data_IF_586322726042
#
_entry.id   IF_586322726042
#
_cell.length_a   1.000
_cell.length_b   1.000
_cell.length_c   1.000
_cell.angle_alpha   90.00
_cell.angle_beta   90.00
_cell.angle_gamma   90.00
#
_symmetry.space_group_name_H-M   'P 1'
#
loop_
_entity.id
_entity.type
_entity.pdbx_description
1 polymer ?
#
# COMPACT_ATOMS: atom_id res chain seq x y z
N UNK A 1 35.23 48.76 -0.71
CA UNK A 1 33.35 48.75 -1.14
C UNK A 1 33.82 48.24 -3.04
N UNK A 2 33.76 47.08 -3.27
CA UNK A 2 33.14 45.95 -2.38
C UNK A 2 33.73 44.61 -3.04
N UNK A 3 33.99 43.65 -2.57
CA UNK A 3 34.76 42.59 -3.51
C UNK A 3 33.29 41.77 -4.20
N UNK A 4 33.62 41.78 -5.40
CA UNK A 4 32.47 40.75 -6.09
C UNK A 4 32.44 39.29 -5.91
N UNK A 5 32.33 38.66 -4.78
CA UNK A 5 31.73 37.10 -4.61
C UNK A 5 30.69 36.69 -6.14
N UNK A 6 31.41 36.53 -7.10
CA UNK A 6 30.91 35.08 -8.00
C UNK A 6 30.79 33.79 -7.43
N UNK A 7 29.91 33.82 -6.46
CA UNK A 7 29.37 32.41 -5.87
C UNK A 7 28.61 31.11 -7.56
N UNK A 8 29.64 30.48 -7.92
CA UNK A 8 29.00 29.58 -8.64
C UNK A 8 27.91 28.57 -7.84
N UNK A 9 26.48 28.54 -7.89
CA UNK A 9 25.38 27.75 -7.93
C UNK A 9 26.26 26.07 -8.22
N UNK A 10 26.27 25.33 -7.35
CA UNK A 10 26.35 23.77 -7.68
C UNK A 10 25.55 23.10 -8.82
N UNK A 11 25.55 22.49 -9.57
CA UNK A 11 25.27 21.75 -10.44
C UNK A 11 24.75 20.24 -9.88
N UNK A 12 23.53 20.13 -9.60
CA UNK A 12 23.20 19.25 -8.90
C UNK A 12 22.88 18.12 -9.84
N UNK A 13 23.83 17.28 -9.97
CA UNK A 13 23.12 15.80 -11.27
C UNK A 13 21.99 15.18 -10.27
N UNK A 14 20.76 15.50 -11.21
CA UNK A 14 19.90 14.24 -11.18
C UNK A 14 20.28 13.26 -12.02
N UNK A 15 20.64 12.10 -10.29
CA UNK A 15 20.76 11.06 -11.23
C UNK A 15 19.05 10.30 -11.61
N UNK A 16 19.06 10.25 -12.87
CA UNK A 16 17.91 9.46 -13.40
C UNK A 16 17.58 7.88 -12.94
N UNK A 17 17.07 8.03 -12.12
CA UNK A 17 16.30 6.91 -11.38
C UNK A 17 15.98 6.24 -12.42
N UNK A 18 16.64 4.74 -12.71
CA UNK A 18 16.50 3.82 -13.70
C UNK A 18 15.19 3.06 -12.93
N UNK A 19 14.31 3.08 -13.88
CA UNK A 19 12.46 2.38 -13.18
C UNK A 19 13.14 0.95 -13.37
N UNK A 20 12.91 0.48 -12.74
CA UNK A 20 12.73 -1.30 -12.54
C UNK A 20 12.27 -2.08 -13.45
N UNK A 21 13.15 -2.22 -14.61
CA UNK A 21 12.48 -3.20 -15.69
C UNK A 21 11.29 -3.86 -14.83
N UNK A 22 9.81 -4.15 -15.02
CA UNK A 22 8.63 -4.40 -14.76
C UNK A 22 8.83 -6.18 -14.12
N UNK A 23 8.90 -6.30 -12.80
CA UNK A 23 8.30 -7.69 -12.46
C UNK A 23 7.27 -8.51 -13.10
N UNK A 24 7.85 -9.13 -14.39
CA UNK A 24 6.58 -9.48 -14.93
C UNK A 24 5.60 -10.78 -14.08
N UNK A 25 4.67 -10.07 -13.18
CA UNK A 25 4.08 -10.94 -12.41
C UNK A 25 3.18 -11.88 -13.57
N UNK A 26 3.58 -13.01 -13.23
CA UNK A 26 2.70 -14.31 -13.97
C UNK A 26 0.90 -14.46 -13.44
N UNK A 27 -0.44 -13.82 -14.35
CA UNK A 27 -1.25 -13.90 -13.13
C UNK A 27 -1.33 -15.06 -12.87
N UNK A 28 -2.14 -14.80 -11.18
CA UNK A 28 -2.27 -16.02 -10.68
C UNK A 28 -3.55 -16.31 -10.66
N UNK A 29 -3.97 -17.64 -11.61
CA UNK A 29 -4.88 -18.10 -12.19
C UNK A 29 -5.58 -18.95 -11.49
N UNK A 30 -6.34 -18.48 -10.44
CA UNK A 30 -7.08 -19.61 -9.33
C UNK A 30 -8.01 -20.86 -10.47
N UNK A 31 -7.86 -21.75 -10.30
CA UNK A 31 -9.08 -22.63 -11.09
C UNK A 31 -10.34 -22.75 -10.29
N UNK A 32 -10.48 -22.98 -8.95
CA UNK A 32 -11.42 -23.18 -8.03
C UNK A 32 -11.89 -21.84 -7.26
N UNK A 33 -13.17 -21.92 -7.11
CA UNK A 33 -14.17 -21.00 -6.30
C UNK A 33 -13.58 -20.93 -5.05
N UNK A 34 -13.06 -20.09 -4.44
CA UNK A 34 -12.86 -19.89 -2.74
C UNK A 34 -11.43 -20.57 -2.38
N UNK A 35 -10.42 -20.53 -3.42
CA UNK A 35 -9.46 -21.25 -3.26
C UNK A 35 -8.29 -20.19 -3.06
N UNK A 36 -8.29 -18.77 -3.42
CA UNK A 36 -7.47 -17.59 -2.79
C UNK A 36 -8.26 -16.66 -2.44
N UNK A 37 -8.62 -15.63 -1.76
CA UNK A 37 -8.87 -14.20 -1.48
C UNK A 37 -7.15 -13.51 -1.21
N UNK A 38 -7.64 -12.15 -1.17
CA UNK A 38 -6.55 -10.88 -0.52
C UNK A 38 -7.21 -10.84 0.81
N UNK A 39 -6.44 -10.41 1.73
CA UNK A 39 -6.77 -9.71 2.79
C UNK A 39 -6.21 -8.60 3.07
N UNK A 40 -6.79 -7.68 3.37
CA UNK A 40 -6.21 -6.49 3.76
C UNK A 40 -6.54 -5.85 4.70
N UNK A 41 -6.09 -4.93 5.98
CA UNK A 41 -6.66 -3.81 6.72
C UNK A 41 -6.68 -2.32 6.61
N UNK A 42 -7.50 -1.92 6.68
CA UNK A 42 -7.68 -0.79 6.72
C UNK A 42 -7.84 -0.09 7.91
N UNK A 43 -6.87 1.11 7.69
CA UNK A 43 -6.83 1.76 9.55
C UNK A 43 -7.99 2.83 9.90
N UNK A 44 -8.70 2.96 10.53
CA UNK A 44 -9.08 4.63 10.96
C UNK A 44 -9.05 4.48 12.31
N UNK A 45 -7.77 4.11 13.38
CA UNK A 45 -7.24 4.35 14.49
C UNK A 45 -7.03 6.48 14.85
N UNK A 46 -7.11 7.24 13.49
CA UNK A 46 -6.96 8.39 13.87
C UNK A 46 -8.27 8.96 14.07
N UNK A 47 -9.13 8.22 13.93
CA UNK A 47 -10.52 8.46 13.18
C UNK A 47 -11.78 7.21 13.56
N UNK A 48 -11.88 6.43 14.65
CA UNK A 48 -12.33 5.50 14.57
C UNK A 48 -13.69 5.53 15.20
N UNK A 49 -14.39 4.46 14.81
CA UNK A 49 -16.13 4.45 15.06
C UNK A 49 -16.71 3.63 16.05
N UNK A 50 -16.32 4.21 17.20
CA UNK A 50 -17.08 3.91 18.63
C UNK A 50 -15.60 3.03 18.94
N UNK A 51 -15.33 1.45 19.32
CA UNK A 51 -14.34 0.82 19.63
C UNK A 51 -13.70 0.44 18.48
N UNK A 52 -14.46 0.38 17.29
CA UNK A 52 -13.88 -0.29 16.23
C UNK A 52 -12.91 0.90 15.25
N UNK A 53 -11.45 0.14 14.98
CA UNK A 53 -10.25 0.90 14.57
C UNK A 53 -9.56 0.57 13.49
N UNK A 54 -10.51 -0.90 12.61
CA UNK A 54 -9.94 -1.62 11.81
C UNK A 54 -11.44 -2.03 10.75
N UNK A 55 -11.07 -1.96 9.46
CA UNK A 55 -11.78 -2.67 8.78
C UNK A 55 -10.90 -3.84 8.12
N UNK A 56 -10.96 -5.46 8.26
CA UNK A 56 -10.60 -6.35 7.04
C UNK A 56 -11.66 -6.24 6.43
N UNK A 57 -10.63 -6.60 4.96
CA UNK A 57 -11.29 -6.64 3.58
C UNK A 57 -11.18 -8.20 3.19
N UNK A 58 -11.86 -9.02 2.83
CA UNK A 58 -11.57 -10.16 2.19
C UNK A 58 -12.27 -10.08 1.06
N UNK A 59 -11.20 -10.01 0.01
CA UNK A 59 -11.56 -10.11 -1.69
C UNK A 59 -11.20 -11.34 -2.23
N UNK A 60 -12.70 -12.07 -2.68
CA UNK A 60 -12.42 -13.62 -3.18
C UNK A 60 -11.79 -12.80 -4.67
N UNK A 61 -10.34 -13.23 -5.02
CA UNK A 61 -9.90 -13.43 -6.46
C UNK A 61 -10.42 -13.77 -7.41
N UNK A 62 -11.40 -15.14 -7.67
CA UNK A 62 -12.50 -15.26 -8.53
C UNK A 62 -13.99 -14.85 -8.61
N UNK A 63 -14.16 -14.69 -8.11
CA UNK A 63 -15.88 -13.95 -7.95
C UNK A 63 -15.80 -12.21 -7.38
N UNK A 64 -14.44 -11.93 -7.27
CA UNK A 64 -14.44 -10.65 -6.49
C UNK A 64 -15.26 -9.98 -5.74
N UNK A 65 -16.36 -11.04 -5.18
CA UNK A 65 -17.02 -10.63 -3.99
C UNK A 65 -16.33 -10.34 -2.58
N UNK A 66 -16.63 -9.32 -2.10
CA UNK A 66 -15.80 -8.46 -0.74
C UNK A 66 -16.26 -8.43 0.23
N UNK A 67 -16.13 -9.05 1.11
CA UNK A 67 -16.43 -9.35 2.60
C UNK A 67 -15.84 -8.01 3.50
N UNK A 68 -16.64 -7.31 4.48
CA UNK A 68 -16.22 -5.94 4.83
C UNK A 68 -16.44 -6.80 6.42
N UNK A 69 -15.62 -6.69 7.64
CA UNK A 69 -15.53 -6.83 8.84
C UNK A 69 -14.85 -5.94 9.87
N UNK A 70 -15.86 -4.43 10.70
CA UNK A 70 -14.85 -3.82 11.53
C UNK A 70 -14.57 -5.08 12.57
N UNK A 71 -13.41 -4.12 12.89
CA UNK A 71 -12.60 -4.83 14.50
C UNK A 71 -12.09 -3.90 15.10
N UNK A 72 -11.74 -4.17 16.40
CA UNK A 72 -11.22 -3.49 17.07
C UNK A 72 -9.83 -3.54 17.80
N UNK A 73 -9.74 -4.54 17.69
CA UNK A 73 -7.79 -4.68 17.86
C UNK A 73 -7.51 -5.15 16.19
N UNK A 74 -6.11 -4.98 16.07
CA UNK A 74 -5.18 -5.59 14.87
C UNK A 74 -4.76 -7.03 15.31
N UNK A 75 -5.45 -7.94 16.50
CA UNK A 75 -4.32 -9.20 16.58
C UNK A 75 -5.70 -9.78 16.53
N UNK A 76 -5.39 -11.03 15.93
CA UNK A 76 -6.35 -12.20 16.07
C UNK A 76 -6.49 -12.48 17.96
N UNK A 77 -7.82 -12.69 18.21
CA UNK A 77 -8.16 -13.50 19.36
C UNK A 77 -7.37 -14.74 19.24
N UNK A 78 -6.52 -15.18 20.45
CA UNK A 78 -6.52 -16.98 20.54
C UNK A 78 -7.10 -17.92 20.88
#
# INVERSE_FOLDING_TARGET
MGERHTGSLPFVSHRARKLPKSLAVKPLVSTNLMSQAQVDLINFQTMPDGDYKYIMTYLNHFTKFCILSPLKSKRAEE
#
